data_IF_534615084890
#
_entry.id   IF_534615084890
#
_cell.length_a   1.000
_cell.length_b   1.000
_cell.length_c   1.000
_cell.angle_alpha   90.00
_cell.angle_beta   90.00
_cell.angle_gamma   90.00
#
_symmetry.space_group_name_H-M   'P 1'
#
loop_
_entity.id
_entity.type
_entity.pdbx_description
1 polymer ?
#
# COMPACT_ATOMS: atom_id res chain seq x y z
N UNK A 1 22.32 -21.22 -13.61
CA UNK A 1 22.85 -21.22 -12.24
C UNK A 1 20.86 -20.37 -11.78
N UNK A 2 20.85 -20.48 -10.48
CA UNK A 2 19.92 -19.92 -9.69
C UNK A 2 19.87 -18.63 -8.65
N UNK A 3 19.19 -18.08 -9.32
CA UNK A 3 19.64 -16.58 -8.70
C UNK A 3 19.66 -16.63 -6.74
N UNK A 4 20.11 -16.51 -6.22
CA UNK A 4 20.01 -16.37 -5.13
C UNK A 4 19.53 -14.44 -4.30
N UNK A 5 18.53 -14.57 -4.12
CA UNK A 5 17.58 -13.41 -3.82
C UNK A 5 17.86 -12.58 -2.85
N UNK A 6 18.15 -13.97 -1.74
CA UNK A 6 18.73 -13.40 -0.49
C UNK A 6 19.67 -12.37 0.05
N UNK A 7 21.00 -13.01 -0.43
CA UNK A 7 22.32 -12.30 -1.32
C UNK A 7 22.03 -10.98 -1.97
N UNK A 8 21.16 -11.10 -2.99
CA UNK A 8 20.72 -9.89 -3.30
C UNK A 8 19.80 -8.69 -2.51
N UNK A 9 19.22 -9.40 -1.61
CA UNK A 9 18.19 -8.44 -0.32
C UNK A 9 19.78 -7.97 0.68
N UNK A 10 20.44 -8.62 0.77
CA UNK A 10 21.71 -8.30 2.02
C UNK A 10 22.45 -7.08 1.16
N UNK A 11 22.64 -7.06 0.08
CA UNK A 11 23.95 -6.72 -0.79
C UNK A 11 22.54 -5.46 -1.23
N UNK A 12 21.82 -4.09 -0.81
CA UNK A 12 21.21 -3.02 -0.87
C UNK A 12 21.91 -2.27 -2.06
N UNK A 13 21.91 -1.51 -3.32
CA UNK A 13 22.41 -0.62 -3.66
C UNK A 13 22.20 0.33 -2.66
N UNK A 14 23.32 1.68 -2.42
CA UNK A 14 23.29 2.50 -1.85
C UNK A 14 22.87 3.36 -1.90
N UNK A 15 21.88 4.01 -1.48
CA UNK A 15 21.37 5.51 -1.79
C UNK A 15 21.04 6.47 -1.47
N UNK A 16 22.34 6.93 -0.05
CA UNK A 16 22.82 7.95 0.20
C UNK A 16 23.38 9.05 -1.35
N UNK A 17 22.62 9.90 -1.03
CA UNK A 17 23.08 10.90 -2.34
C UNK A 17 22.59 10.91 -3.10
N UNK A 18 21.30 9.98 -3.41
CA UNK A 18 20.44 9.59 -4.34
C UNK A 18 19.69 10.56 -4.63
N UNK A 19 18.40 10.64 -5.54
CA UNK A 19 17.19 11.64 -5.64
C UNK A 19 16.26 10.01 -4.78
N UNK A 20 16.44 9.46 -3.89
CA UNK A 20 15.65 8.72 -2.92
C UNK A 20 15.23 9.62 -2.01
N UNK A 21 13.46 9.88 -2.02
CA UNK A 21 13.04 10.79 -0.98
C UNK A 21 12.80 10.52 0.27
N UNK A 22 13.01 8.99 0.31
CA UNK A 22 13.13 8.31 1.85
C UNK A 22 14.76 8.19 2.55
N UNK A 23 15.65 8.66 1.44
CA UNK A 23 17.04 8.99 2.16
C UNK A 23 17.01 11.13 1.99
N UNK A 24 16.56 11.28 1.54
CA UNK A 24 17.09 13.01 1.00
C UNK A 24 16.30 13.32 2.32
N UNK A 25 15.41 13.53 3.00
CA UNK A 25 14.45 13.57 4.49
C UNK A 25 15.66 13.66 5.50
N UNK A 26 16.53 12.82 5.84
CA UNK A 26 17.22 13.04 6.99
C UNK A 26 18.67 13.26 6.54
N UNK A 27 19.00 13.51 5.32
CA UNK A 27 20.10 13.82 4.55
C UNK A 27 21.06 15.07 5.05
N UNK A 28 21.91 14.76 5.86
CA UNK A 28 23.06 15.56 6.52
C UNK A 28 22.39 15.97 7.84
N UNK A 29 21.01 15.29 8.33
CA UNK A 29 20.28 15.47 10.06
C UNK A 29 21.59 13.86 10.68
N UNK A 30 22.07 14.62 12.28
CA UNK A 30 22.24 14.00 12.99
C UNK A 30 21.87 14.52 13.90
N UNK A 31 21.70 12.92 15.09
CA UNK A 31 21.08 13.26 16.69
C UNK A 31 22.51 13.72 17.30
N UNK A 32 21.88 14.43 18.29
CA UNK A 32 23.32 14.64 19.55
C UNK A 32 24.60 14.18 19.84
N UNK A 33 24.22 12.99 19.55
CA UNK A 33 25.69 11.82 19.49
C UNK A 33 26.12 11.58 18.45
N UNK A 34 25.92 12.49 17.31
CA UNK A 34 25.96 12.43 15.78
C UNK A 34 25.88 11.22 15.01
N UNK A 35 25.32 10.34 15.15
CA UNK A 35 24.53 9.59 14.64
C UNK A 35 23.65 10.09 13.67
N UNK A 36 23.97 9.47 12.15
CA UNK A 36 23.05 9.54 10.84
C UNK A 36 21.34 8.47 11.82
N UNK A 37 20.76 9.51 11.12
CA UNK A 37 19.30 8.89 10.73
C UNK A 37 18.65 7.99 10.27
N UNK A 38 18.59 6.90 10.55
CA UNK A 38 17.94 5.55 10.14
C UNK A 38 16.39 5.97 8.87
N UNK A 39 16.29 6.43 7.74
CA UNK A 39 14.71 6.82 7.29
C UNK A 39 14.20 5.44 6.79
N UNK A 40 13.26 5.20 8.07
CA UNK A 40 11.86 4.31 7.97
C UNK A 40 10.81 4.47 7.67
N UNK A 41 10.61 5.44 7.24
CA UNK A 41 9.06 6.38 7.15
C UNK A 41 8.38 6.12 5.68
N UNK A 42 8.63 6.03 4.75
CA UNK A 42 8.39 5.95 3.65
C UNK A 42 7.84 4.72 3.14
N UNK A 43 7.00 4.82 2.29
CA UNK A 43 6.60 3.06 1.63
C UNK A 43 7.31 2.95 0.53
N UNK A 44 8.70 2.36 0.34
CA UNK A 44 9.01 1.74 -0.64
C UNK A 44 10.43 1.05 0.19
N UNK A 45 10.53 0.07 -0.54
CA UNK A 45 12.20 -0.56 0.69
C UNK A 45 13.56 -0.20 -0.32
N UNK A 46 14.36 -0.78 0.42
CA UNK A 46 16.16 -0.32 0.20
C UNK A 46 16.58 -1.67 -1.13
N UNK A 47 15.83 -2.78 -1.25
CA UNK A 47 15.95 -4.04 -1.97
C UNK A 47 16.25 -3.22 -3.38
N UNK A 48 16.98 -3.68 -4.78
CA UNK A 48 16.87 -3.46 -5.61
C UNK A 48 15.82 -4.11 -6.40
N UNK A 49 15.00 -3.56 -7.33
CA UNK A 49 14.15 -4.42 -8.21
C UNK A 49 14.30 -5.49 -8.95
N UNK A 50 12.91 -6.67 -8.96
CA UNK A 50 13.89 -7.35 -9.50
C UNK A 50 14.70 -7.78 -10.82
N UNK A 51 15.09 -8.72 -10.94
CA UNK A 51 16.20 -8.99 -12.01
C UNK A 51 15.69 -9.01 -13.40
N UNK A 52 14.60 -9.63 -13.50
CA UNK A 52 13.39 -9.54 -14.68
C UNK A 52 12.98 -8.26 -14.90
N UNK A 53 12.49 -7.50 -13.99
CA UNK A 53 12.09 -6.02 -14.61
C UNK A 53 13.64 -5.20 -14.62
N UNK A 54 14.35 -5.49 -14.49
CA UNK A 54 15.95 -4.54 -14.78
C UNK A 54 16.04 -4.70 -16.10
N UNK A 55 16.21 -6.48 -16.21
CA UNK A 55 16.45 -6.66 -17.57
C UNK A 55 14.99 -6.15 -18.50
N UNK A 56 13.80 -6.18 -18.47
CA UNK A 56 12.74 -5.67 -19.13
C UNK A 56 12.71 -4.23 -20.03
N UNK A 57 13.34 -2.99 -18.58
CA UNK A 57 13.83 -1.74 -18.87
C UNK A 57 14.48 -1.83 -19.71
N UNK A 58 15.82 -2.41 -19.52
CA UNK A 58 17.12 -2.30 -20.50
C UNK A 58 17.13 -2.56 -22.07
N UNK A 59 15.91 -3.98 -21.85
CA UNK A 59 15.79 -3.92 -23.22
C UNK A 59 15.13 -2.79 -24.32
N UNK A 60 13.59 -2.31 -23.21
CA UNK A 60 13.20 -1.53 -23.78
C UNK A 60 13.57 0.00 -23.83
N UNK A 61 14.66 0.52 -23.03
CA UNK A 61 15.95 1.44 -23.27
C UNK A 61 16.54 1.34 -24.33
N UNK A 62 17.24 -0.44 -24.80
CA UNK A 62 17.88 -0.46 -25.64
C UNK A 62 17.23 0.17 -27.51
N UNK A 63 16.22 0.04 -27.32
CA UNK A 63 15.49 -0.13 -28.41
C UNK A 63 15.38 1.72 -28.95
N UNK A 64 15.73 2.80 -27.84
CA UNK A 64 15.94 3.90 -27.84
C UNK A 64 15.28 4.87 -28.67
N UNK A 65 13.52 4.84 -28.52
CA UNK A 65 12.66 5.14 -28.98
C UNK A 65 11.40 5.60 -28.02
N UNK A 66 11.14 6.38 -27.53
CA UNK A 66 10.69 6.85 -26.30
C UNK A 66 9.32 7.91 -27.05
N UNK A 67 8.39 7.38 -27.96
CA UNK A 67 7.41 7.90 -28.83
C UNK A 67 5.90 6.96 -27.56
N UNK A 68 5.02 7.60 -28.19
CA UNK A 68 3.91 7.64 -27.46
C UNK A 68 3.35 5.50 -27.58
N UNK A 69 3.35 5.31 -26.44
CA UNK A 69 2.93 4.02 -25.85
C UNK A 69 1.65 3.85 -25.98
N UNK A 70 1.05 2.48 -26.39
CA UNK A 70 -0.38 1.96 -25.79
C UNK A 70 -0.75 0.61 -24.82
N UNK A 71 -1.41 0.22 -24.36
CA UNK A 71 -1.60 -0.64 -23.90
C UNK A 71 -1.51 -2.25 -24.77
N UNK A 72 -0.21 -3.02 -24.66
CA UNK A 72 -0.17 -4.01 -25.30
C UNK A 72 -1.21 -5.24 -24.89
N UNK A 73 -1.06 -5.93 -26.08
CA UNK A 73 -1.44 -7.44 -25.45
C UNK A 73 -0.89 -7.87 -24.69
N UNK A 74 0.49 -7.81 -25.00
CA UNK A 74 1.39 -9.00 -23.68
C UNK A 74 1.02 -8.02 -21.65
N UNK A 75 1.01 -6.85 -21.80
CA UNK A 75 0.40 -5.97 -20.67
C UNK A 75 -0.44 -6.49 -20.58
N UNK A 76 -2.14 -6.28 -20.83
CA UNK A 76 -2.94 -7.27 -20.42
C UNK A 76 -2.82 -8.54 -19.93
N UNK A 77 -2.30 -9.36 -20.83
CA UNK A 77 -1.98 -11.07 -20.70
C UNK A 77 -1.51 -11.03 -19.07
N UNK A 78 -0.07 -10.66 -18.84
CA UNK A 78 0.59 -10.72 -17.88
C UNK A 78 -0.43 -10.26 -16.70
N UNK A 79 -1.20 -8.96 -16.52
CA UNK A 79 -2.14 -8.91 -15.29
C UNK A 79 -3.38 -10.22 -15.15
N UNK A 80 -3.75 -10.42 -16.42
CA UNK A 80 -5.21 -11.21 -16.39
C UNK A 80 -4.51 -13.03 -15.99
N UNK A 81 -3.32 -12.64 -16.31
CA UNK A 81 -2.83 -14.14 -16.07
C UNK A 81 -2.30 -14.13 -14.47
N UNK A 82 -1.61 -12.79 -14.09
CA UNK A 82 -1.47 -12.93 -12.87
C UNK A 82 -2.64 -13.07 -11.48
N UNK A 83 -3.81 -12.07 -11.78
CA UNK A 83 -5.01 -12.07 -11.21
C UNK A 83 -5.64 -13.57 -10.90
N UNK A 84 -5.24 -14.28 -12.29
CA UNK A 84 -6.01 -15.73 -12.17
C UNK A 84 -4.97 -16.97 -11.48
N UNK A 85 -3.56 -16.43 -11.48
CA UNK A 85 -2.76 -17.31 -10.74
C UNK A 85 -2.58 -17.21 -8.98
N UNK A 86 -2.53 -15.72 -8.96
CA UNK A 86 -2.47 -15.38 -7.37
C UNK A 86 -3.75 -15.31 -6.66
N UNK A 87 -4.73 -15.11 -6.93
CA UNK A 87 -5.90 -14.81 -6.59
C UNK A 87 -7.29 -16.01 -7.02
N UNK A 88 -7.16 -16.59 -8.33
CA UNK A 88 -7.87 -16.69 -8.44
C UNK A 88 -9.06 -16.56 -9.24
N UNK A 89 -8.97 -15.39 -9.68
CA UNK A 89 -9.88 -13.88 -9.96
C UNK A 89 -9.62 -14.22 -11.34
N UNK A 90 -10.74 -14.70 -12.17
CA UNK A 90 -10.60 -14.57 -13.63
C UNK A 90 -11.98 -13.08 -13.96
N UNK A 91 -10.59 -12.24 -14.86
CA UNK A 91 -10.79 -10.54 -15.17
C UNK A 91 -10.62 -11.04 -16.37
N UNK A 92 -11.46 -10.17 -17.45
CA UNK A 92 -11.08 -9.83 -18.88
C UNK A 92 -10.51 -8.58 -19.30
N UNK A 93 -9.17 -8.63 -20.35
CA UNK A 93 -8.69 -7.49 -20.60
C UNK A 93 -9.19 -6.22 -20.70
N UNK A 94 -10.34 -5.91 -21.25
CA UNK A 94 -11.34 -4.69 -21.51
C UNK A 94 -11.52 -4.43 -19.97
N UNK A 95 -11.76 -4.78 -18.83
CA UNK A 95 -11.82 -4.55 -17.71
C UNK A 95 -10.26 -3.47 -17.22
N UNK A 96 -9.44 -3.59 -17.50
CA UNK A 96 -8.24 -3.15 -16.71
C UNK A 96 -7.81 -1.77 -17.49
N UNK A 97 -7.96 -0.43 -16.35
CA UNK A 97 -7.79 0.68 -17.10
C UNK A 97 -6.36 1.17 -16.26
N UNK A 98 -5.30 1.27 -17.82
CA UNK A 98 -3.83 1.64 -17.01
C UNK A 98 -3.99 3.31 -16.24
N UNK A 99 -3.11 3.34 -15.45
CA UNK A 99 -3.23 4.65 -14.55
C UNK A 99 -1.71 5.10 -14.57
N UNK A 100 -1.40 6.21 -14.44
CA UNK A 100 -0.08 6.60 -13.97
C UNK A 100 -0.04 6.54 -12.54
N UNK A 101 -0.33 6.24 -11.36
CA UNK A 101 -0.11 5.81 -10.35
C UNK A 101 -0.82 6.02 -9.48
N UNK A 102 -1.40 5.11 -8.37
CA UNK A 102 -2.26 4.51 -6.97
C UNK A 102 -2.88 5.92 -6.75
N UNK A 103 -2.35 6.86 -6.28
CA UNK A 103 -2.76 8.07 -5.94
C UNK A 103 -3.75 8.89 -6.97
N UNK A 104 -2.90 8.74 -8.22
CA UNK A 104 -3.44 9.31 -9.39
C UNK A 104 -5.31 8.44 -9.54
N UNK A 105 -4.92 7.34 -9.49
CA UNK A 105 -6.32 6.39 -9.25
C UNK A 105 -7.21 6.19 -8.30
N UNK A 106 -6.58 6.87 -7.04
CA UNK A 106 -7.90 6.92 -5.79
C UNK A 106 -8.97 8.24 -6.35
N UNK A 107 -7.85 9.53 -6.81
CA UNK A 107 -8.85 10.69 -7.23
C UNK A 107 -10.05 10.32 -8.47
N UNK A 108 -9.02 9.95 -8.92
CA UNK A 108 -10.18 9.62 -10.45
C UNK A 108 -11.05 8.71 -10.13
N UNK A 109 -11.19 8.26 -8.80
CA UNK A 109 -12.14 6.87 -8.92
C UNK A 109 -12.91 7.96 -7.73
N UNK A 110 -12.71 8.94 -6.90
CA UNK A 110 -13.64 9.37 -6.18
C UNK A 110 -13.93 10.19 -6.84
N UNK A 111 -13.61 10.77 -8.11
CA UNK A 111 -13.93 11.78 -8.90
C UNK A 111 -15.46 11.14 -9.79
N UNK A 112 -15.45 10.10 -9.92
CA UNK A 112 -16.10 8.52 -10.65
C UNK A 112 -17.48 8.54 -10.20
N UNK A 113 -17.65 9.06 -8.87
CA UNK A 113 -18.65 9.02 -8.14
C UNK A 113 -19.31 10.06 -7.20
N UNK A 114 -20.43 9.68 -7.92
CA UNK A 114 -21.64 10.58 -7.43
C UNK A 114 -21.18 12.07 -8.11
N UNK A 115 -21.79 13.14 -7.50
CA UNK A 115 -21.87 14.55 -7.97
C UNK A 115 -21.29 15.35 -6.59
N UNK A 116 -20.50 16.61 -7.09
CA UNK A 116 -19.96 17.69 -6.26
C UNK A 116 -20.85 18.04 -4.96
N UNK A 117 -20.25 17.51 -3.92
CA UNK A 117 -20.99 18.03 -2.82
C UNK A 117 -21.71 16.50 -2.24
N UNK A 118 -21.64 15.44 -2.71
CA UNK A 118 -21.65 13.78 -2.50
C UNK A 118 -20.76 13.68 -1.56
N UNK A 119 -21.07 12.51 -0.94
CA UNK A 119 -19.92 11.81 0.13
C UNK A 119 -19.36 10.73 0.08
N UNK A 120 -18.29 10.02 0.58
CA UNK A 120 -17.54 9.10 0.39
C UNK A 120 -16.97 8.68 1.70
N UNK A 121 -17.51 7.42 2.04
CA UNK A 121 -17.04 6.89 3.36
C UNK A 121 -15.23 5.83 3.34
N UNK A 122 -15.19 6.14 4.08
CA UNK A 122 -13.54 5.65 4.47
C UNK A 122 -13.43 5.63 5.99
N UNK A 123 -12.23 4.33 6.37
CA UNK A 123 -12.11 4.24 7.83
C UNK A 123 -10.75 5.10 8.66
N UNK A 124 -10.89 5.11 9.65
CA UNK A 124 -9.37 5.12 10.58
C UNK A 124 -8.68 4.47 11.07
N UNK A 125 -7.63 4.52 11.33
CA UNK A 125 -6.26 5.10 10.70
C UNK A 125 -6.52 4.31 9.50
N UNK A 126 -5.88 5.12 8.15
CA UNK A 126 -5.99 4.55 7.01
C UNK A 126 -5.29 5.50 6.07
N UNK A 127 -4.12 4.75 4.88
CA UNK A 127 -3.46 5.62 4.01
C UNK A 127 -3.82 7.35 4.31
N UNK A 128 -3.04 8.27 3.70
CA UNK A 128 -3.87 9.55 3.52
C UNK A 128 -4.69 9.68 2.22
N UNK A 129 -4.44 9.05 1.00
CA UNK A 129 -4.93 9.19 0.23
C UNK A 129 -6.40 9.12 -0.15
N UNK A 130 -6.59 7.81 1.03
CA UNK A 130 -8.06 7.21 1.22
C UNK A 130 -9.28 8.29 1.54
N UNK A 131 -8.21 9.21 2.47
CA UNK A 131 -9.66 10.64 2.77
C UNK A 131 -9.03 11.83 2.47
N UNK A 132 -8.46 11.92 1.96
CA UNK A 132 -7.88 13.09 1.10
C UNK A 132 -8.28 13.27 -0.46
N UNK A 133 -8.41 12.30 -0.99
CA UNK A 133 -9.44 12.22 -2.34
C UNK A 133 -10.35 12.41 -2.71
N UNK A 134 -11.28 12.24 -1.61
CA UNK A 134 -12.77 12.99 -1.95
C UNK A 134 -12.87 14.08 -1.79
N UNK A 135 -12.07 14.75 -0.68
CA UNK A 135 -12.18 16.38 -0.59
C UNK A 135 -11.38 16.97 -2.27
N UNK A 136 -10.18 16.30 -1.97
CA UNK A 136 -9.93 16.99 -3.35
C UNK A 136 -10.32 16.86 -4.39
N UNK A 137 -11.45 16.05 -4.59
CA UNK A 137 -12.37 15.85 -5.83
C UNK A 137 -13.73 16.24 -5.84
N UNK A 138 -13.91 16.94 -4.31
CA UNK A 138 -14.62 18.02 -3.91
C UNK A 138 -15.85 17.09 -3.36
N UNK A 139 -15.72 15.95 -3.01
CA UNK A 139 -16.64 15.14 -2.21
C UNK A 139 -16.42 14.84 -0.44
N UNK A 140 -17.85 14.93 0.14
CA UNK A 140 -18.08 14.83 1.15
C UNK A 140 -16.90 13.84 1.48
N UNK A 141 -15.47 13.53 2.58
CA UNK A 141 -15.26 12.57 3.31
C UNK A 141 -15.95 12.29 4.58
N UNK A 142 -16.22 11.11 4.99
CA UNK A 142 -16.78 10.61 6.00
C UNK A 142 -16.12 9.46 6.51
N UNK A 143 -15.02 9.95 7.18
CA UNK A 143 -14.27 9.30 8.21
C UNK A 143 -14.74 8.43 9.43
N UNK A 144 -15.30 6.87 9.73
CA UNK A 144 -15.11 6.27 10.66
C UNK A 144 -14.17 5.48 11.42
N UNK A 145 -14.11 5.72 12.73
CA UNK A 145 -12.94 5.00 13.24
C UNK A 145 -12.91 3.23 12.74
N UNK A 146 -11.83 2.93 12.64
CA UNK A 146 -11.81 1.57 13.17
C UNK A 146 -11.96 0.64 14.63
N UNK A 147 -13.14 0.07 15.17
CA UNK A 147 -12.56 -0.56 16.37
C UNK A 147 -11.18 -1.56 16.54
N UNK A 148 -10.44 -0.74 17.69
CA UNK A 148 -9.30 -1.85 17.97
C UNK A 148 -9.47 -2.52 19.19
N UNK A 149 -10.13 -3.43 19.45
CA UNK A 149 -10.25 -4.33 20.05
C UNK A 149 -12.03 -5.38 19.48
N UNK A 150 -11.67 -6.74 19.27
CA UNK A 150 -10.46 -7.74 19.99
C UNK A 150 -9.25 -7.06 18.92
N UNK A 151 -9.26 -7.00 17.98
CA UNK A 151 -8.43 -6.38 16.26
C UNK A 151 -9.07 -5.84 16.11
N UNK A 152 -8.18 -4.80 14.98
CA UNK A 152 -8.53 -3.28 14.30
C UNK A 152 -9.61 -4.29 13.37
N UNK A 153 -10.58 -3.45 13.28
CA UNK A 153 -11.95 -4.22 12.12
C UNK A 153 -12.94 -2.72 12.17
N UNK A 154 -13.51 -3.29 10.81
CA UNK A 154 -14.66 -2.64 10.49
C UNK A 154 -16.24 -2.44 11.64
N UNK A 155 -16.38 -1.78 12.26
CA UNK A 155 -17.81 -1.69 12.92
C UNK A 155 -18.80 -1.26 11.97
N UNK A 156 -19.44 -2.06 11.66
CA UNK A 156 -20.24 -2.26 10.54
C UNK A 156 -21.60 -1.27 11.19
N UNK A 157 -21.77 -1.23 12.66
CA UNK A 157 -22.86 -0.24 12.98
C UNK A 157 -22.14 1.00 13.08
N UNK A 158 -21.33 1.33 13.15
CA UNK A 158 -20.77 2.50 13.15
C UNK A 158 -21.09 3.12 11.92
N UNK A 159 -20.72 2.19 10.89
CA UNK A 159 -20.76 2.40 9.51
C UNK A 159 -22.12 2.91 8.75
N UNK A 160 -22.57 1.77 9.40
CA UNK A 160 -24.31 2.03 9.07
C UNK A 160 -24.91 3.35 9.72
N UNK A 161 -24.59 4.09 10.99
CA UNK A 161 -25.06 5.11 11.05
C UNK A 161 -24.26 6.02 11.32
N UNK A 162 -22.92 6.19 10.06
CA UNK A 162 -22.32 7.36 9.72
C UNK A 162 -22.73 7.19 8.28
N UNK A 163 -23.35 6.50 7.70
CA UNK A 163 -24.44 6.74 5.99
C UNK A 163 -25.22 7.61 6.01
N UNK A 164 -25.32 8.75 5.38
CA UNK A 164 -26.23 9.73 4.41
C UNK A 164 -27.21 9.42 3.08
N UNK A 165 -27.82 10.22 3.09
CA UNK A 165 -28.49 10.10 1.54
C UNK A 165 -27.75 10.83 0.48
N UNK A 166 -26.83 11.32 0.80
CA UNK A 166 -25.87 11.92 -0.37
C UNK A 166 -24.44 10.43 -0.32
N UNK A 167 -24.32 10.15 0.53
CA UNK A 167 -23.21 8.83 0.57
C UNK A 167 -23.74 8.25 -0.59
N UNK A 168 -21.89 7.98 -1.62
CA UNK A 168 -22.10 7.17 -3.07
C UNK A 168 -21.53 6.16 -2.80
N UNK A 169 -20.55 6.01 -1.85
CA UNK A 169 -19.34 5.51 -2.34
C UNK A 169 -18.66 5.19 -0.49
N UNK A 170 -17.50 3.91 -0.75
CA UNK A 170 -16.82 3.69 0.33
C UNK A 170 -15.45 2.82 -0.34
N UNK A 171 -14.01 3.60 0.10
CA UNK A 171 -13.42 3.31 0.03
C UNK A 171 -12.25 2.41 1.37
N UNK A 172 -12.58 1.29 0.07
CA UNK A 172 -11.75 0.23 1.58
C UNK A 172 -10.04 0.22 0.74
N UNK A 173 -9.06 -0.20 1.94
CA UNK A 173 -7.71 -0.38 1.53
C UNK A 173 -7.83 -1.72 2.45
N UNK A 174 -7.06 -2.64 1.33
CA UNK A 174 -7.27 -4.33 1.39
C UNK A 174 -5.94 -4.61 0.77
N UNK A 175 -4.63 -5.23 1.41
CA UNK A 175 -4.39 -5.06 2.56
C UNK A 175 -4.39 -3.88 3.75
N UNK A 176 -4.86 -3.67 5.08
CA UNK A 176 -5.26 -2.36 5.35
C UNK A 176 -3.58 -1.57 5.84
N UNK A 177 -3.08 -0.80 5.34
CA UNK A 177 -2.24 0.01 5.59
C UNK A 177 -2.34 1.52 6.43
N UNK A 178 -2.39 1.14 7.56
CA UNK A 178 -0.88 1.08 8.17
C UNK A 178 -0.88 -0.19 9.46
N UNK A 179 -2.22 -0.43 9.64
CA UNK A 179 -2.76 -1.75 10.78
C UNK A 179 -1.70 -2.92 10.26
N UNK A 180 -1.60 -3.23 9.19
CA UNK A 180 -1.04 -4.45 8.13
C UNK A 180 -2.21 -6.31 8.27
N UNK A 181 -3.36 -5.52 8.42
CA UNK A 181 -4.81 -6.30 8.39
C UNK A 181 -4.97 -6.49 7.02
N UNK A 182 -5.20 -8.08 7.38
CA UNK A 182 -5.72 -8.54 5.69
C UNK A 182 -7.47 -9.22 6.04
N UNK A 183 -7.81 -8.02 5.42
CA UNK A 183 -9.72 -8.78 5.84
C UNK A 183 -10.13 -9.82 5.73
N UNK A 184 -10.86 -10.52 6.49
CA UNK A 184 -11.10 -11.85 6.31
C UNK A 184 -12.55 -12.25 5.31
N UNK A 185 -12.87 -13.13 4.99
CA UNK A 185 -14.35 -12.95 4.34
C UNK A 185 -15.29 -12.53 4.54
N UNK A 186 -15.60 -13.00 5.59
CA UNK A 186 -16.75 -12.17 6.79
C UNK A 186 -16.74 -10.79 6.66
N UNK A 187 -15.18 -10.43 7.06
CA UNK A 187 -15.22 -8.88 7.01
C UNK A 187 -16.07 -8.23 5.96
N UNK A 188 -15.08 -8.91 4.32
CA UNK A 188 -15.09 -8.19 3.65
C UNK A 188 -16.62 -8.58 3.27
N UNK A 189 -17.15 -9.56 3.58
CA UNK A 189 -18.97 -9.79 2.91
C UNK A 189 -19.51 -8.72 4.07
N UNK A 190 -19.76 -8.55 4.91
CA UNK A 190 -20.22 -7.43 6.06
C UNK A 190 -20.19 -5.96 5.20
N UNK A 191 -18.98 -5.76 4.93
CA UNK A 191 -18.91 -4.37 3.77
C UNK A 191 -19.74 -4.45 2.63
N UNK A 192 -20.02 -5.31 1.95
CA UNK A 192 -20.14 -5.79 0.60
C UNK A 192 -21.94 -5.67 0.94
N UNK A 193 -22.10 -6.57 1.88
CA UNK A 193 -23.87 -6.04 2.08
C UNK A 193 -24.38 -5.05 2.77
N UNK A 194 -23.67 -3.75 3.12
CA UNK A 194 -23.64 -2.70 3.40
C UNK A 194 -23.69 -1.32 2.08
N UNK A 195 -22.64 -2.32 1.54
CA UNK A 195 -22.41 -1.29 0.30
C UNK A 195 -23.72 -1.83 -0.48
N UNK A 196 -24.59 -2.84 -0.59
CA UNK A 196 -25.64 -2.82 -1.78
C UNK A 196 -27.01 -2.78 -1.11
N UNK A 197 -26.91 -2.31 0.08
CA UNK A 197 -28.05 -2.19 1.01
C UNK A 197 -28.25 -0.53 0.68
N UNK A 198 -27.47 0.18 0.41
CA UNK A 198 -26.91 2.11 0.40
C UNK A 198 -26.64 2.42 -1.08
N UNK A 199 -26.82 1.30 -2.11
CA UNK A 199 -26.17 1.06 -2.95
C UNK A 199 -25.22 2.45 -3.29
N UNK A 200 -24.17 1.58 -2.72
CA UNK A 200 -22.79 2.10 -2.40
C UNK A 200 -21.77 1.71 -3.56
N UNK A 201 -21.18 2.30 -4.60
CA UNK A 201 -19.72 1.89 -4.99
C UNK A 201 -18.74 1.81 -4.51
N UNK A 202 -18.15 0.47 -4.25
CA UNK A 202 -16.70 0.34 -3.28
C UNK A 202 -15.62 0.79 -4.40
N UNK A 203 -14.40 1.40 -3.82
CA UNK A 203 -13.00 1.57 -4.22
C UNK A 203 -12.22 0.41 -3.24
N UNK A 204 -11.66 -0.12 -3.98
CA UNK A 204 -10.81 -1.28 -2.92
C UNK A 204 -9.51 -1.10 -3.68
N UNK A 205 -8.77 -0.22 -2.35
CA UNK A 205 -7.18 -0.27 -2.78
C UNK A 205 -6.51 -1.36 -2.29
N UNK A 206 -6.43 -2.31 -3.15
CA UNK A 206 -5.11 -3.73 -3.25
C UNK A 206 -4.01 -3.47 -3.33
N UNK A 207 -3.71 -2.39 -3.29
CA UNK A 207 -1.72 -2.18 -3.34
C UNK A 207 -1.06 -2.73 -2.79
N UNK A 208 -1.18 -3.77 -1.97
CA UNK A 208 -0.53 -4.16 -0.85
C UNK A 208 -0.74 -5.90 -0.82
N UNK A 209 -1.76 -6.28 -1.85
CA UNK A 209 -2.27 -7.92 -2.11
C UNK A 209 -1.28 -8.95 -1.82
N UNK A 210 0.09 -8.33 -2.80
CA UNK A 210 1.06 -9.80 -3.00
C UNK A 210 1.51 -9.59 -1.24
N UNK A 211 1.77 -8.87 -1.15
CA UNK A 211 2.22 -8.70 0.21
C UNK A 211 1.62 -9.18 1.93
N UNK A 212 1.57 -10.35 1.44
CA UNK A 212 0.87 -11.53 2.64
C UNK A 212 1.93 -12.12 3.28
N UNK A 213 2.11 -11.54 4.96
CA UNK A 213 3.19 -12.26 5.40
C UNK A 213 2.49 -13.28 6.38
N UNK A 214 1.32 -13.56 6.67
CA UNK A 214 0.90 -14.56 7.66
C UNK A 214 0.65 -15.54 6.84
N UNK A 215 1.11 -16.88 7.22
CA UNK A 215 1.06 -18.05 6.82
C UNK A 215 -0.30 -18.72 6.94
N UNK A 216 -0.94 -18.92 5.77
CA UNK A 216 -2.28 -19.81 5.90
C UNK A 216 -3.45 -18.71 5.50
N UNK A 217 -3.05 -17.48 5.38
CA UNK A 217 -3.73 -16.29 4.59
C UNK A 217 -3.66 -15.97 3.63
N UNK A 218 -4.52 -15.56 2.47
CA UNK A 218 -4.51 -15.04 1.22
C UNK A 218 -5.17 -13.95 1.07
N UNK A 219 -4.86 -13.22 0.27
CA UNK A 219 -5.82 -11.93 -0.02
C UNK A 219 -6.60 -13.13 -1.19
N UNK A 220 -8.06 -12.09 -0.97
CA UNK A 220 -9.10 -12.21 -1.68
C UNK A 220 -9.64 -10.80 -1.99
N UNK A 221 -9.66 -10.47 -3.51
CA UNK A 221 -9.76 -8.89 -4.10
C UNK A 221 -11.28 -9.02 -3.62
N UNK A 222 -11.61 -7.96 -3.50
CA UNK A 222 -13.64 -7.60 -3.24
C UNK A 222 -14.22 -7.99 -4.27
N UNK A 223 -13.84 -7.55 -5.65
CA UNK A 223 -14.64 -7.61 -6.61
C UNK A 223 -14.64 -9.39 -6.74
N UNK A 224 -14.26 -9.96 -6.44
CA UNK A 224 -14.16 -11.35 -6.42
C UNK A 224 -14.87 -12.45 -5.64
N UNK A 225 -15.48 -11.62 -4.50
CA UNK A 225 -16.77 -12.72 -3.80
C UNK A 225 -17.81 -13.12 -4.48
N UNK A 226 -18.54 -12.11 -5.24
CA UNK A 226 -19.50 -12.21 -6.23
C UNK A 226 -19.75 -11.53 -7.41
N UNK A 227 -20.43 -11.90 -8.33
CA UNK A 227 -20.57 -11.03 -10.23
C UNK A 227 -20.99 -9.75 -9.54
N UNK A 228 -22.08 -10.02 -8.96
CA UNK A 228 -23.24 -9.07 -8.30
C UNK A 228 -22.23 -7.72 -7.54
N UNK A 229 -21.20 -7.99 -6.90
CA UNK A 229 -20.29 -6.93 -6.28
C UNK A 229 -19.31 -6.50 -7.07
N UNK A 230 -18.44 -7.71 -8.54
CA UNK A 230 -18.07 -6.89 -8.79
C UNK A 230 -18.46 -5.69 -9.93
N UNK A 231 -19.97 -5.50 -9.92
CA UNK A 231 -20.45 -4.71 -10.95
C UNK A 231 -20.57 -3.47 -10.04
N UNK A 232 -20.09 -3.38 -8.95
CA UNK A 232 -20.00 -1.64 -8.19
C UNK A 232 -18.50 -1.56 -7.46
N UNK A 233 -17.80 -2.81 -7.95
CA UNK A 233 -16.53 -2.59 -7.63
C UNK A 233 -15.50 -1.92 -8.51
N UNK A 234 -14.57 -0.78 -7.96
CA UNK A 234 -13.45 -0.51 -8.58
C UNK A 234 -12.05 -0.87 -7.98
N UNK A 235 -11.56 -1.88 -8.52
CA UNK A 235 -10.52 -2.36 -7.63
C UNK A 235 -9.62 -1.75 -8.24
N UNK A 236 -8.24 -1.27 -7.15
CA UNK A 236 -7.01 -0.48 -7.36
C UNK A 236 -6.10 -1.31 -7.25
N UNK A 237 -4.88 -1.97 -7.76
CA UNK A 237 -3.73 -2.35 -7.91
C UNK A 237 -2.36 -1.86 -8.42
N UNK A 238 -1.34 -2.65 -7.80
CA UNK A 238 0.26 -1.94 -8.87
C UNK A 238 1.14 -3.13 -8.45
N UNK A 239 2.03 -2.76 -9.13
CA UNK A 239 2.97 -3.69 -9.03
C UNK A 239 4.42 -2.95 -7.96
N UNK A 240 3.62 -1.46 -7.86
CA UNK A 240 5.12 -0.93 -7.23
C UNK A 240 5.24 -1.14 -6.08
N UNK A 241 4.58 -1.61 -4.66
CA UNK A 241 4.86 -2.16 -3.37
C UNK A 241 5.79 -3.42 -3.07
N UNK A 242 4.88 -4.28 -3.92
CA UNK A 242 5.82 -5.76 -4.42
C UNK A 242 6.39 -5.74 -4.90
N UNK A 243 7.09 -5.22 -5.70
CA UNK A 243 8.45 -5.24 -6.74
C UNK A 243 9.14 -4.30 -6.81
N UNK A 244 9.04 -3.07 -5.87
CA UNK A 244 10.02 -1.76 -5.45
C UNK A 244 10.04 -0.85 -6.57
N UNK A 245 9.18 -0.59 -7.37
CA UNK A 245 9.01 0.24 -8.97
C UNK A 245 8.09 1.43 -8.54
N UNK A 246 8.21 2.08 -7.63
CA UNK A 246 6.62 3.20 -7.03
C UNK A 246 7.41 4.24 -7.85
N UNK A 247 9.06 4.49 -8.31
CA UNK A 247 8.82 5.58 -9.49
C UNK A 247 8.91 5.20 -10.98
N UNK A 248 8.11 4.16 -10.94
CA UNK A 248 8.09 3.80 -12.47
C UNK A 248 6.30 4.26 -12.78
N UNK A 249 5.62 4.81 -11.99
CA UNK A 249 4.31 5.26 -11.91
C UNK A 249 3.26 4.45 -12.65
N UNK A 250 3.19 2.93 -12.53
CA UNK A 250 2.18 2.81 -12.50
C UNK A 250 1.35 2.02 -12.19
N UNK A 251 -0.38 1.88 -11.84
CA UNK A 251 -1.17 1.42 -11.51
C UNK A 251 -2.37 0.91 -12.45
N UNK A 252 -3.28 0.07 -11.61
CA UNK A 252 -4.56 -0.82 -13.06
C UNK A 252 -5.97 -0.13 -11.88
N UNK A 253 -6.64 0.03 -12.68
CA UNK A 253 -8.27 -0.01 -12.04
C UNK A 253 -8.68 -1.04 -12.61
N UNK A 254 -9.41 -2.39 -12.30
CA UNK A 254 -10.13 -3.14 -12.51
C UNK A 254 -11.72 -3.08 -12.46
N UNK A 255 -12.32 -2.81 -13.19
CA UNK A 255 -13.84 -2.35 -12.81
C UNK A 255 -14.27 -3.09 -14.44
N UNK A 256 -15.08 -4.09 -14.00
CA UNK A 256 -16.08 -4.82 -14.64
C UNK A 256 -17.32 -4.21 -15.42
N UNK A 257 -17.87 -3.25 -14.38
CA UNK A 257 -19.33 -2.84 -14.95
C UNK A 257 -18.84 -1.77 -16.07
N UNK A 258 -19.39 -2.03 -16.83
CA UNK A 258 -19.22 -0.83 -18.24
C UNK A 258 -19.58 0.62 -18.18
N UNK A 259 -21.09 0.60 -17.39
CA UNK A 259 -21.34 1.99 -16.91
C UNK A 259 -20.09 2.60 -15.77
N UNK A 260 -19.75 1.90 -14.53
CA UNK A 260 -18.99 2.45 -14.11
C UNK A 260 -17.70 2.57 -14.54
N UNK A 261 -16.89 1.66 -15.50
CA UNK A 261 -15.67 2.36 -15.79
C UNK A 261 -15.98 3.36 -17.06
N UNK A 262 -16.78 3.08 -17.85
CA UNK A 262 -17.27 4.64 -18.41
C UNK A 262 -17.34 6.11 -17.59
N UNK A 263 -17.67 5.77 -16.73
CA UNK A 263 -17.60 6.84 -15.44
C UNK A 263 -16.05 7.33 -14.97
N UNK A 264 -15.26 6.03 -15.14
CA UNK A 264 -14.07 6.05 -14.40
C UNK A 264 -13.26 6.82 -15.51
N UNK A 265 -13.29 6.82 -16.55
CA UNK A 265 -12.48 7.25 -18.41
C UNK A 265 -12.71 8.71 -18.33
N UNK A 266 -14.37 8.91 -17.84
CA UNK A 266 -14.38 10.11 -18.57
C UNK A 266 -14.20 11.34 -17.38
N UNK A 267 -14.06 10.46 -15.96
CA UNK A 267 -13.70 11.50 -14.74
C UNK A 267 -11.80 11.16 -14.95
N UNK A 268 -11.27 10.19 -15.74
CA UNK A 268 -10.01 10.96 -16.10
C UNK A 268 -9.01 11.47 -16.93
N UNK A 269 -10.15 11.83 -18.20
CA UNK A 269 -10.08 12.77 -19.21
C UNK A 269 -9.66 14.06 -19.43
N UNK A 270 -8.58 13.92 -19.86
CA UNK A 270 -7.85 15.74 -19.96
C UNK A 270 -6.75 16.10 -18.09
N UNK A 271 -7.09 15.06 -17.35
CA UNK A 271 -6.09 15.12 -16.14
C UNK A 271 -5.38 14.59 -16.00
N UNK A 272 -5.47 12.90 -16.42
CA UNK A 272 -4.34 11.63 -16.32
C UNK A 272 -3.99 11.44 -17.27
N UNK A 273 -2.15 11.57 -17.38
CA UNK A 273 -1.72 10.65 -18.66
C UNK A 273 -1.87 9.61 -18.74
N UNK A 274 -1.45 8.70 -19.82
CA UNK A 274 -1.18 7.34 -19.94
C UNK A 274 -0.14 7.22 -19.25
N UNK A 275 0.13 6.04 -18.47
CA UNK A 275 1.29 5.22 -18.21
C UNK A 275 2.37 5.48 -19.06
N UNK A 276 3.60 5.80 -18.39
CA UNK A 276 5.21 5.72 -19.25
C UNK A 276 5.40 4.40 -19.88
N UNK A 277 6.16 4.19 -20.92
CA UNK A 277 6.35 2.80 -21.86
C UNK A 277 6.89 2.15 -21.12
N UNK A 278 8.07 2.65 -20.30
CA UNK A 278 8.87 1.99 -19.14
C UNK A 278 7.92 1.54 -17.88
N UNK A 279 7.52 2.20 -17.52
CA UNK A 279 6.62 1.43 -16.32
C UNK A 279 5.28 -0.01 -16.76
N UNK A 280 4.81 0.31 -18.33
CA UNK A 280 4.43 -0.86 -18.86
C UNK A 280 5.08 -1.73 -18.52
N UNK A 281 6.25 -2.11 -19.43
CA UNK A 281 7.17 -2.64 -19.34
C UNK A 281 7.71 -3.65 -18.23
N UNK A 282 7.97 -2.75 -17.49
CA UNK A 282 8.66 -2.99 -15.60
C UNK A 282 7.13 -3.91 -15.29
N UNK A 283 6.14 -3.56 -15.72
CA UNK A 283 4.62 -3.95 -14.97
C UNK A 283 4.33 -5.57 -15.24
N UNK A 284 4.33 -5.65 -16.74
CA UNK A 284 4.44 -6.88 -17.48
C UNK A 284 5.45 -7.83 -17.23
N UNK A 285 6.60 -7.24 -16.67
CA UNK A 285 8.02 -8.21 -16.42
C UNK A 285 7.90 -9.03 -14.43
N UNK A 286 7.18 -7.98 -14.04
CA UNK A 286 7.13 -7.94 -12.45
C UNK A 286 5.94 -9.17 -12.63
N UNK A 287 4.84 -8.95 -13.15
CA UNK A 287 3.51 -10.12 -13.32
C UNK A 287 3.95 -11.42 -13.62
N UNK A 288 4.86 -11.07 -14.90
CA UNK A 288 5.33 -12.63 -15.65
C UNK A 288 6.19 -13.24 -14.83
N UNK A 289 7.13 -12.72 -14.63
CA UNK A 289 8.68 -13.30 -14.26
C UNK A 289 9.02 -13.14 -13.58
N UNK A 290 8.53 -12.02 -12.08
CA UNK A 290 9.40 -12.47 -10.71
C UNK A 290 8.50 -12.78 -9.31
N UNK A 291 7.64 -13.72 -9.82
CA UNK A 291 7.17 -15.07 -8.91
C UNK A 291 8.30 -15.49 -7.96
N UNK A 292 9.35 -15.70 -8.43
CA UNK A 292 10.24 -16.29 -7.75
C UNK A 292 11.01 -15.43 -6.67
N UNK A 293 11.56 -14.02 -7.17
CA UNK A 293 12.12 -12.99 -6.39
C UNK A 293 10.90 -12.71 -5.60
N UNK A 294 9.51 -12.37 -5.92
CA UNK A 294 8.25 -12.26 -4.59
C UNK A 294 8.55 -12.90 -3.65
N UNK A 295 8.37 -14.34 -4.22
CA UNK A 295 8.08 -15.65 -2.82
C UNK A 295 9.47 -15.23 -2.00
N UNK A 296 10.45 -15.15 -2.46
CA UNK A 296 12.19 -15.14 -1.71
C UNK A 296 11.82 -13.55 -0.64
N UNK A 297 11.04 -12.10 -1.12
CA UNK A 297 11.28 -11.50 -0.72
C UNK A 297 10.21 -11.51 0.54
N UNK A 298 8.97 -11.81 0.28
CA UNK A 298 8.19 -12.71 1.18
C UNK A 298 8.96 -12.85 2.08
N UNK A 299 9.50 -14.01 2.59
CA UNK A 299 10.26 -14.81 3.39
C UNK A 299 11.26 -13.76 3.91
N UNK A 300 11.64 -13.06 3.42
CA UNK A 300 13.20 -12.36 4.00
C UNK A 300 11.75 -10.98 4.68
N UNK A 301 11.01 -10.81 4.65
CA UNK A 301 10.57 -9.79 5.14
C UNK A 301 9.24 -9.96 6.19
N UNK A 302 8.86 -11.48 6.27
CA UNK A 302 8.54 -12.53 7.55
C UNK A 302 9.49 -12.02 8.44
N UNK A 303 10.79 -12.85 7.93
CA UNK A 303 11.87 -12.49 9.11
C UNK A 303 11.77 -10.87 10.36
N UNK A 304 12.02 -10.11 8.89
CA UNK A 304 11.89 -8.46 9.32
C UNK A 304 10.71 -8.51 10.27
N UNK A 305 9.62 -8.32 9.90
CA UNK A 305 8.51 -8.55 10.97
C UNK A 305 8.55 -9.30 12.26
N UNK A 306 9.25 -10.26 12.07
CA UNK A 306 8.97 -11.43 13.36
C UNK A 306 9.87 -10.39 14.26
N UNK A 307 11.20 -9.52 13.57
CA UNK A 307 12.08 -8.99 14.88
C UNK A 307 11.56 -8.03 15.73
N UNK A 308 10.82 -7.14 14.65
CA UNK A 308 10.39 -5.85 15.07
C UNK A 308 9.17 -6.54 16.23
N UNK A 309 8.77 -7.40 16.32
CA UNK A 309 7.86 -7.74 17.06
C UNK A 309 9.02 -7.46 18.67
N UNK A 310 10.36 -8.22 18.52
CA UNK A 310 10.95 -7.72 19.42
C UNK A 310 10.78 -6.03 20.34
N UNK A 311 10.25 -5.28 20.14
CA UNK A 311 9.96 -4.04 20.44
C UNK A 311 8.75 -4.26 21.45
N UNK A 312 7.56 -5.12 21.23
CA UNK A 312 6.61 -4.94 22.25
C UNK A 312 6.55 -5.27 23.39
N UNK A 313 5.93 -4.96 24.25
CA UNK A 313 5.65 -4.30 25.77
C UNK A 313 7.12 -3.72 26.18
N UNK A 314 7.82 -3.24 25.30
CA UNK A 314 9.15 -2.31 26.21
C UNK A 314 8.48 -0.97 26.54
N UNK A 315 8.38 -0.28 27.62
CA UNK A 315 8.17 1.14 28.02
C UNK A 315 6.86 1.08 27.99
N UNK A 316 6.06 0.09 27.58
CA UNK A 316 4.88 0.22 27.88
C UNK A 316 4.40 -0.26 25.95
N UNK A 317 5.18 0.06 25.03
CA UNK A 317 5.37 0.12 23.37
C UNK A 317 4.58 -1.15 22.94
N UNK A 318 3.43 -0.83 22.55
CA UNK A 318 2.46 -2.08 21.69
C UNK A 318 2.80 -2.23 20.09
N UNK A 319 3.27 -3.07 19.34
CA UNK A 319 3.30 -3.47 18.42
C UNK A 319 2.61 -4.36 17.87
N UNK A 320 1.45 -3.83 17.07
CA UNK A 320 0.58 -4.48 16.15
C UNK A 320 1.19 -5.37 15.10
N UNK A 321 1.02 -7.05 15.14
CA UNK A 321 1.63 -7.26 14.08
C UNK A 321 0.95 -7.53 12.90
N UNK A 322 1.57 -7.38 11.88
CA UNK A 322 1.19 -7.41 10.55
C UNK A 322 1.18 -8.08 9.94
N UNK A 323 0.05 -9.13 9.59
CA UNK A 323 -0.72 -9.90 8.74
C UNK A 323 -0.10 -9.79 7.54
N UNK A 324 0.38 -8.64 6.91
CA UNK A 324 0.61 -8.47 5.66
C UNK A 324 1.54 -6.80 5.10
N UNK A 325 2.15 -6.46 4.41
CA UNK A 325 2.80 -5.22 4.42
C UNK A 325 4.17 -5.20 4.64
N UNK A 326 5.34 -4.39 4.54
CA UNK A 326 6.60 -4.42 5.22
C UNK A 326 6.35 -3.02 6.03
N UNK A 327 4.96 -3.00 6.71
CA UNK A 327 5.00 -1.56 7.74
C UNK A 327 4.29 -2.26 9.13
N UNK A 328 4.82 -1.48 10.04
CA UNK A 328 4.59 -1.91 11.37
C UNK A 328 3.82 -0.78 11.86
N UNK A 329 3.02 -0.85 12.56
CA UNK A 329 1.87 -0.15 13.12
C UNK A 329 2.15 -0.05 14.65
N UNK A 330 2.97 1.31 15.65
CA UNK A 330 3.13 1.28 16.88
C UNK A 330 2.12 1.89 17.65
N UNK A 331 1.81 1.50 18.70
CA UNK A 331 0.97 1.96 19.61
C UNK A 331 2.07 2.70 20.69
N UNK A 332 2.42 4.36 21.05
CA UNK A 332 3.17 4.70 21.62
C UNK A 332 2.36 5.55 22.73
N UNK A 333 1.24 5.37 22.99
CA UNK A 333 0.17 6.19 23.82
C UNK A 333 0.37 5.60 25.26
N UNK A 334 1.21 4.69 25.64
CA UNK A 334 1.64 4.51 26.86
C UNK A 334 3.28 4.96 27.47
N UNK A 335 4.12 5.67 26.31
CA UNK A 335 4.90 6.14 26.38
C UNK A 335 5.28 7.38 27.20
N UNK A 336 6.25 7.27 28.14
CA UNK A 336 6.14 8.74 28.69
C UNK A 336 6.74 9.75 27.90
N UNK A 337 5.71 10.25 27.00
CA UNK A 337 6.48 10.97 25.87
C UNK A 337 5.16 11.38 25.16
N UNK A 338 4.79 13.24 24.53
CA UNK A 338 3.84 13.51 24.22
C UNK A 338 4.40 13.26 22.43
N UNK A 339 5.30 13.20 22.26
CA UNK A 339 5.85 13.45 20.71
C UNK A 339 7.13 11.84 20.73
N UNK A 340 6.39 10.82 19.98
CA UNK A 340 6.85 9.84 19.92
C UNK A 340 7.91 9.85 18.67
N UNK A 341 7.65 10.52 17.38
CA UNK A 341 8.28 11.01 16.34
C UNK A 341 9.86 11.24 17.05
N UNK A 342 9.63 12.91 17.71
CA UNK A 342 10.84 13.71 18.13
C UNK A 342 11.83 12.32 19.38
N UNK A 343 10.93 11.49 19.70
CA UNK A 343 11.69 10.51 20.82
C UNK A 343 12.48 9.77 19.93
N UNK A 344 12.00 8.83 18.82
CA UNK A 344 12.47 7.82 18.03
C UNK A 344 13.31 8.92 16.72
N UNK A 345 13.25 9.54 16.78
CA UNK A 345 14.21 10.88 15.87
C UNK A 345 15.58 10.90 16.20
N UNK A 346 15.47 11.28 17.85
CA UNK A 346 16.62 11.59 18.65
C UNK A 346 17.25 10.28 19.05
N UNK A 347 16.61 9.36 18.87
CA UNK A 347 17.57 8.12 19.40
C UNK A 347 17.77 7.38 17.96
N UNK A 348 17.68 8.25 16.33
CA UNK A 348 17.93 8.05 15.24
C UNK A 348 17.72 7.15 14.37
N UNK A 349 16.02 7.05 14.73
CA UNK A 349 15.26 6.30 14.01
C UNK A 349 14.27 7.10 13.71
N UNK A 350 14.06 7.50 12.27
CA UNK A 350 13.13 8.06 11.60
C UNK A 350 11.54 7.44 10.92
N UNK A 351 10.47 7.77 11.04
CA UNK A 351 9.35 7.14 11.03
C UNK A 351 8.22 7.99 10.97
N UNK A 352 7.38 7.53 10.61
CA UNK A 352 6.05 8.10 9.74
C UNK A 352 5.15 8.82 11.43
N UNK A 353 4.52 9.49 11.28
CA UNK A 353 3.37 10.21 12.37
C UNK A 353 2.03 9.90 12.06
N UNK A 354 2.06 8.78 12.98
CA UNK A 354 -0.06 8.43 13.23
C UNK A 354 -0.44 9.30 12.63
N UNK A 355 -0.51 10.69 13.49
CA UNK A 355 -1.75 11.88 13.24
C UNK A 355 -1.59 11.60 10.98
N UNK A 356 -0.57 11.73 10.65
CA UNK A 356 -0.49 11.66 9.09
C UNK A 356 -1.96 10.44 8.33
N UNK A 357 -2.09 9.37 9.17
CA UNK A 357 -2.99 8.33 9.21
C UNK A 357 -4.21 8.59 9.66
N UNK A 358 -4.67 9.86 10.33
CA UNK A 358 -5.64 9.97 10.98
C UNK A 358 -5.53 9.51 12.46
N UNK A 359 -4.89 8.94 12.84
CA UNK A 359 -4.45 8.57 15.00
C UNK A 359 -3.23 8.71 15.41
N UNK A 360 -3.89 10.12 16.21
CA UNK A 360 -2.55 10.48 17.35
C UNK A 360 -2.19 9.30 18.28
N UNK A 361 -1.12 9.57 18.63
CA UNK A 361 -0.03 8.75 19.53
C UNK A 361 -0.28 6.94 19.25
N UNK A 362 0.49 7.06 17.46
CA UNK A 362 0.63 6.01 17.13
C UNK A 362 1.71 6.54 16.27
N UNK A 363 3.10 5.41 16.00
CA UNK A 363 3.98 5.89 14.90
C UNK A 363 3.96 4.72 13.81
N UNK A 364 4.47 4.48 12.29
CA UNK A 364 4.47 3.74 11.21
C UNK A 364 6.26 3.42 11.44
N UNK A 365 6.62 2.48 11.30
CA UNK A 365 7.85 1.96 11.04
C UNK A 365 7.64 1.10 9.46
N UNK A 366 8.58 1.27 8.85
CA UNK A 366 9.04 0.54 7.37
C UNK A 366 10.38 -0.31 7.67
N UNK A 367 9.70 -1.86 7.55
CA UNK A 367 10.97 -2.76 8.06
C UNK A 367 10.86 -3.31 6.63
N UNK A 368 11.00 -2.80 5.41
CA UNK A 368 11.39 -3.25 4.19
C UNK A 368 12.71 -2.85 3.67
N UNK A 369 13.72 -3.52 4.53
CA UNK A 369 15.35 -3.15 4.35
C UNK A 369 16.38 -4.35 4.36
N UNK A 370 17.39 -4.24 4.37
CA UNK A 370 18.13 -4.93 5.00
C UNK A 370 18.25 -5.53 6.47
N UNK A 371 18.12 -6.66 6.59
CA UNK A 371 18.43 -7.50 8.55
C UNK A 371 19.55 -6.57 9.18
N UNK A 372 20.61 -6.37 8.78
CA UNK A 372 21.70 -5.34 9.39
C UNK A 372 21.02 -3.92 9.52
N UNK A 373 20.56 -3.17 8.44
CA UNK A 373 19.82 -1.73 8.90
C UNK A 373 18.83 -1.91 9.99
N UNK A 374 18.05 -3.00 9.51
CA UNK A 374 16.76 -2.94 10.86
C UNK A 374 17.27 -3.57 12.02
N UNK A 375 18.05 -4.63 12.08
CA UNK A 375 18.46 -4.86 13.53
C UNK A 375 19.15 -3.59 14.67
N UNK A 376 20.06 -2.77 13.55
CA UNK A 376 20.57 -1.53 13.83
C UNK A 376 19.39 -0.23 14.28
N UNK A 377 18.26 -0.26 13.94
CA UNK A 377 17.28 0.55 14.20
C UNK A 377 16.68 0.43 15.53
N UNK A 378 16.10 -1.05 15.26
CA UNK A 378 15.61 -1.63 16.16
C UNK A 378 16.83 -1.70 17.85
N UNK A 379 17.75 -1.95 17.57
CA UNK A 379 18.89 -1.53 18.96
C UNK A 379 18.56 -0.20 19.46
N UNK A 380 18.83 0.58 18.37
CA UNK A 380 18.68 2.14 19.24
C UNK A 380 17.16 2.33 19.83
N UNK A 381 16.13 2.20 19.05
CA UNK A 381 14.79 1.96 19.32
C UNK A 381 14.74 1.54 20.69
N UNK A 382 14.80 0.22 20.79
CA UNK A 382 15.71 -0.21 22.38
C UNK A 382 15.99 0.16 23.66
N UNK A 383 17.15 0.62 22.95
CA UNK A 383 18.05 1.58 23.89
C UNK A 383 17.59 2.53 24.41
N UNK A 384 16.60 3.29 23.67
CA UNK A 384 15.69 4.77 23.62
C UNK A 384 14.84 3.87 24.89
N UNK A 385 14.18 3.46 24.60
CA UNK A 385 12.72 2.39 25.75
C UNK A 385 13.11 2.14 26.87
N UNK A 386 14.34 1.64 26.86
CA UNK A 386 15.03 1.00 28.23
C UNK A 386 15.00 1.96 29.01
N UNK A 387 15.57 3.62 28.58
CA UNK A 387 15.70 4.60 29.40
C UNK A 387 14.69 5.68 29.96
N UNK A 388 13.23 4.82 29.50
CA UNK A 388 12.40 5.40 30.03
C UNK A 388 11.33 4.80 31.08
N UNK A 389 12.27 3.27 31.38
CA UNK A 389 11.76 3.07 32.63
C UNK A 389 12.61 2.60 33.71
#
# INVERSE_FOLDING_TARGET
MSIDYHALFDTPPDRNGSDSLKWSKYAGRKTADGLDILPMWVADMDFAAPPEVISALQQRINHGVFGYGHTSAEFSQAIVGAMQRDYGWAIQPEWIVPMSGLVSALNVAARSIGERGDAILTSTPVYPALFTAPTHMERECICVPLAEQPEWAWDMDVVKKAITPRTRGLMLCHPHNPIGRVWSTAELTAIAECAETHDLVIVSDEIHCDLILEQGLRHQPMASLSPELAHRTITLMAPSKTYNIPGLGVALAIIPDTGLRQRFHNAMAGITPHPNILGMAATAAAYEKASNWRSALLDYLRHNRDRVMSLNGLAGLKVIRPQSTYLAWLDCRALPTDNAIALFENAGVGLSDGRDFGREGFVRLNFGCTHAMLDEALNRMSACLQRLT
#
